data_IF_690569013484
#
_entry.id   IF_690569013484
#
_cell.length_a   1.000
_cell.length_b   1.000
_cell.length_c   1.000
_cell.angle_alpha   90.00
_cell.angle_beta   90.00
_cell.angle_gamma   90.00
#
_symmetry.space_group_name_H-M   'P 1'
#
loop_
_entity.id
_entity.type
_entity.pdbx_description
1 polymer ?
#
# COMPACT_ATOMS: atom_id res chain seq x y z
N UNK A 1 4.86 -24.66 -15.57
CA UNK A 1 4.13 -23.77 -15.15
C UNK A 1 5.15 -23.29 -13.68
N UNK A 2 5.96 -23.24 -13.61
CA UNK A 2 6.19 -22.40 -12.07
C UNK A 2 4.57 -22.48 -11.23
N UNK A 3 4.43 -22.84 -10.26
CA UNK A 3 3.47 -22.58 -9.03
C UNK A 3 3.96 -21.82 -8.55
N UNK A 4 4.20 -20.44 -8.28
CA UNK A 4 4.61 -19.74 -7.53
C UNK A 4 3.51 -19.40 -6.83
N UNK A 5 4.17 -19.71 -4.96
CA UNK A 5 2.74 -19.18 -3.79
C UNK A 5 3.47 -18.20 -3.14
N UNK A 6 2.56 -17.21 -2.55
CA UNK A 6 3.38 -16.20 -1.52
C UNK A 6 3.57 -16.66 -0.31
N UNK A 7 4.38 -15.79 0.51
CA UNK A 7 4.49 -16.23 1.96
C UNK A 7 3.56 -15.85 2.56
N UNK A 8 3.11 -16.20 3.66
CA UNK A 8 2.37 -16.13 4.39
C UNK A 8 2.12 -14.96 4.95
N UNK A 9 0.56 -14.42 4.93
CA UNK A 9 0.10 -13.26 5.03
C UNK A 9 -0.96 -13.56 6.53
N UNK A 10 -0.82 -12.23 7.02
CA UNK A 10 -1.88 -12.76 8.75
C UNK A 10 -3.26 -12.40 8.48
N UNK A 11 -3.24 -10.95 7.16
CA UNK A 11 -4.57 -10.70 6.58
C UNK A 11 -5.08 -10.74 5.34
N UNK A 12 -5.47 -11.27 4.56
CA UNK A 12 -6.01 -11.47 3.75
C UNK A 12 -7.73 -10.84 3.16
N UNK A 13 -7.55 -9.63 2.23
CA UNK A 13 -8.83 -9.59 2.02
C UNK A 13 -8.93 -9.91 0.40
N UNK A 14 -10.35 -10.57 0.56
CA UNK A 14 -10.80 -11.38 -1.13
C UNK A 14 -12.10 -11.18 -1.13
N UNK A 15 -12.52 -10.99 -2.73
CA UNK A 15 -13.97 -11.12 -2.90
C UNK A 15 -14.67 -11.88 -2.26
N UNK A 16 -15.84 -11.49 -1.56
CA UNK A 16 -16.66 -12.35 -0.54
C UNK A 16 -17.15 -13.60 -1.45
N UNK A 17 -17.61 -13.53 -2.94
CA UNK A 17 -18.25 -14.57 -3.72
C UNK A 17 -17.48 -15.42 -4.23
N UNK A 18 -16.47 -15.58 -3.62
CA UNK A 18 -15.16 -16.73 -4.30
C UNK A 18 -14.73 -17.79 -3.05
N UNK A 19 -14.62 -18.68 -3.33
CA UNK A 19 -13.91 -19.82 -2.61
C UNK A 19 -12.87 -20.21 -2.17
N UNK A 20 -12.22 -20.03 -1.00
CA UNK A 20 -10.45 -20.57 -1.13
C UNK A 20 -10.48 -21.55 -2.07
N UNK A 21 -9.49 -21.70 -2.82
CA UNK A 21 -8.72 -23.08 -3.93
C UNK A 21 -8.82 -24.22 -2.52
N UNK A 22 -8.16 -23.83 -1.42
CA UNK A 22 -7.89 -25.05 -0.03
C UNK A 22 -8.14 -24.59 1.26
N UNK A 23 -9.06 -25.17 2.02
CA UNK A 23 -9.29 -24.70 3.40
C UNK A 23 -9.22 -26.20 3.88
N UNK A 24 -7.71 -26.45 4.66
CA UNK A 24 -7.58 -27.68 5.32
C UNK A 24 -7.52 -27.13 6.52
N UNK A 25 -8.19 -26.65 7.61
CA UNK A 25 -8.11 -25.83 8.93
C UNK A 25 -7.02 -25.43 9.40
N UNK A 26 -5.57 -25.19 8.65
CA UNK A 26 -4.83 -24.66 9.41
C UNK A 26 -4.28 -23.78 8.24
N UNK A 27 -4.39 -23.68 7.15
CA UNK A 27 -3.95 -22.56 6.14
C UNK A 27 -5.20 -22.42 5.03
N UNK A 28 -5.36 -21.43 4.54
CA UNK A 28 -6.24 -21.08 3.21
C UNK A 28 -5.09 -20.34 2.36
N UNK A 29 -5.50 -20.86 0.99
CA UNK A 29 -5.10 -20.93 -0.38
C UNK A 29 -6.23 -20.02 -0.97
N UNK A 30 -5.83 -18.49 -1.45
CA UNK A 30 -6.62 -17.88 -2.42
C UNK A 30 -6.09 -17.87 -3.60
N UNK A 31 -6.82 -17.87 -4.55
CA UNK A 31 -6.34 -17.50 -6.08
C UNK A 31 -5.88 -15.95 -6.19
N UNK A 32 -4.37 -15.47 -6.30
CA UNK A 32 -4.19 -14.10 -6.38
C UNK A 32 -5.27 -13.42 -6.59
N UNK A 33 -6.00 -13.31 -8.67
CA UNK A 33 -6.84 -12.98 -8.72
C UNK A 33 -8.19 -12.04 -7.91
N UNK A 34 -8.53 -13.39 -6.68
CA UNK A 34 -9.55 -12.67 -6.35
C UNK A 34 -9.09 -11.65 -5.06
N UNK A 35 -7.77 -11.81 -4.63
CA UNK A 35 -7.48 -11.16 -3.58
C UNK A 35 -7.22 -9.47 -3.42
N UNK A 36 -7.88 -8.61 -2.69
CA UNK A 36 -7.69 -7.16 -2.69
C UNK A 36 -6.82 -7.00 -1.97
N UNK A 37 -6.36 -7.22 -1.03
CA UNK A 37 -5.78 -6.93 0.13
C UNK A 37 -4.68 -7.67 0.91
N UNK A 38 -3.70 -7.42 1.12
CA UNK A 38 -2.42 -8.02 2.05
C UNK A 38 -2.18 -7.31 3.30
N UNK A 39 -2.55 -7.88 4.41
CA UNK A 39 -1.53 -7.24 5.82
C UNK A 39 -0.73 -8.30 6.36
N UNK A 40 -0.02 -7.69 7.10
CA UNK A 40 1.10 -8.23 8.25
C UNK A 40 0.55 -7.31 9.42
N UNK A 41 0.50 -8.44 10.53
CA UNK A 41 0.70 -7.54 11.58
C UNK A 41 1.60 -8.44 12.85
N UNK A 42 2.58 -7.22 13.62
CA UNK A 42 3.28 -7.13 14.45
C UNK A 42 3.60 -6.41 15.57
N UNK A 43 3.97 -7.16 16.99
CA UNK A 43 3.59 -6.53 18.28
C UNK A 43 4.65 -5.64 17.80
N UNK A 44 5.96 -5.53 18.20
CA UNK A 44 7.20 -4.22 18.04
C UNK A 44 8.00 -4.47 16.96
N UNK A 45 8.19 -3.62 16.44
CA UNK A 45 8.92 -3.66 14.96
C UNK A 45 10.41 -3.26 15.40
N UNK A 46 11.52 -3.52 15.47
CA UNK A 46 12.82 -2.43 14.62
C UNK A 46 13.13 -2.64 13.60
N UNK A 47 13.82 -1.61 13.12
CA UNK A 47 14.10 -1.01 11.76
C UNK A 47 14.96 -2.18 10.90
N UNK A 48 15.48 -3.80 11.09
CA UNK A 48 15.42 -4.73 10.32
C UNK A 48 13.98 -5.49 9.92
N UNK A 49 13.35 -5.78 11.22
CA UNK A 49 11.90 -6.37 10.98
C UNK A 49 10.99 -5.59 10.33
N UNK A 50 11.14 -4.34 10.38
CA UNK A 50 9.99 -3.55 9.95
C UNK A 50 10.65 -3.49 8.44
N UNK A 51 11.74 -3.29 7.69
CA UNK A 51 12.14 -3.53 6.52
C UNK A 51 11.62 -4.82 5.47
N UNK A 52 11.86 -5.99 6.45
CA UNK A 52 12.38 -7.53 6.28
C UNK A 52 10.28 -7.01 5.99
N UNK A 53 9.48 -7.00 6.94
CA UNK A 53 8.12 -7.05 6.41
C UNK A 53 7.30 -6.37 5.80
N UNK A 54 8.10 -4.93 5.35
CA UNK A 54 7.73 -4.34 4.09
C UNK A 54 8.10 -5.06 2.54
N UNK A 55 9.00 -5.40 3.08
CA UNK A 55 9.74 -5.93 1.28
C UNK A 55 9.18 -7.55 1.01
N UNK A 56 8.51 -8.11 2.12
CA UNK A 56 7.70 -9.58 1.67
C UNK A 56 6.44 -9.22 1.49
N UNK A 57 5.79 -7.88 2.12
CA UNK A 57 4.31 -7.60 1.55
C UNK A 57 5.13 -6.99 -0.36
N UNK A 58 5.91 -6.11 -0.41
CA UNK A 58 6.18 -6.14 -1.84
C UNK A 58 6.59 -7.07 -2.81
N UNK A 59 7.06 -8.55 -2.37
CA UNK A 59 7.22 -9.62 -2.66
C UNK A 59 6.08 -10.55 -3.51
N UNK A 60 5.25 -10.51 -1.96
CA UNK A 60 3.59 -10.84 -2.55
C UNK A 60 2.54 -10.04 -3.78
N UNK A 61 2.99 -9.15 -3.58
CA UNK A 61 2.77 -8.47 -4.76
C UNK A 61 2.90 -8.42 -6.07
N UNK A 62 4.18 -8.22 -6.14
CA UNK A 62 4.97 -9.17 -7.70
C UNK A 62 4.18 -10.46 -8.12
N UNK A 63 3.75 -10.93 -6.87
CA UNK A 63 3.30 -12.40 -7.82
C UNK A 63 2.20 -12.28 -8.22
N UNK A 64 1.07 -10.81 -8.17
CA UNK A 64 0.03 -10.38 -8.65
C UNK A 64 0.84 -9.85 -10.20
N UNK A 65 1.45 -8.98 -9.89
CA UNK A 65 2.10 -8.01 -11.01
C UNK A 65 2.31 -9.60 -12.12
N UNK A 66 3.33 -10.41 -11.44
CA UNK A 66 3.49 -11.29 -13.00
C UNK A 66 2.94 -12.54 -13.05
N UNK A 67 1.51 -12.90 -12.40
CA UNK A 67 0.29 -13.25 -13.13
C UNK A 67 -0.69 -12.49 -14.10
N UNK A 68 -0.94 -10.97 -13.66
CA UNK A 68 -1.74 -9.80 -14.77
C UNK A 68 -0.74 -9.95 -15.72
N UNK A 69 0.57 -9.89 -16.08
CA UNK A 69 1.28 -9.87 -17.00
C UNK A 69 1.02 -10.82 -17.73
N UNK A 70 1.10 -12.12 -17.68
CA UNK A 70 0.74 -12.90 -18.27
C UNK A 70 -0.80 -13.26 -18.72
N UNK A 71 -1.63 -12.85 -17.71
CA UNK A 71 -3.11 -12.74 -18.80
C UNK A 71 -3.41 -11.78 -19.42
N UNK A 72 -2.52 -10.60 -19.47
CA UNK A 72 -2.67 -9.64 -20.30
C UNK A 72 -2.99 -9.96 -22.31
N UNK A 73 -2.55 -11.25 -22.36
CA UNK A 73 -2.32 -11.77 -23.56
C UNK A 73 -3.73 -13.06 -24.16
N UNK A 74 -4.61 -13.30 -22.76
CA UNK A 74 -5.30 -14.28 -23.05
C UNK A 74 -7.12 -13.87 -22.47
N UNK A 75 -7.10 -13.21 -21.42
CA UNK A 75 -8.67 -12.99 -20.80
C UNK A 75 -8.42 -11.54 -20.39
N UNK A 76 -9.53 -11.08 -20.86
CA UNK A 76 -9.87 -9.64 -20.11
C UNK A 76 -10.36 -9.83 -18.99
N UNK A 77 -10.36 -10.67 -17.97
CA UNK A 77 -10.99 -10.77 -16.54
C UNK A 77 -10.17 -9.61 -15.37
N UNK A 78 -9.06 -9.05 -15.86
CA UNK A 78 -8.68 -8.03 -15.12
C UNK A 78 -8.89 -6.75 -15.10
N UNK A 79 -9.13 -6.26 -14.60
CA UNK A 79 -9.31 -4.59 -14.87
C UNK A 79 -8.24 -3.80 -14.56
N UNK A 80 -7.94 -3.40 -16.05
CA UNK A 80 -6.52 -2.64 -16.34
C UNK A 80 -6.09 -1.85 -14.73
N UNK A 81 -6.99 -1.65 -13.96
CA UNK A 81 -7.14 -0.61 -12.98
C UNK A 81 -6.58 -1.19 -11.26
N UNK A 82 -6.83 -2.64 -11.70
CA UNK A 82 -7.16 -3.65 -10.01
C UNK A 82 -5.82 -3.71 -9.61
N UNK A 83 -5.53 -3.25 -8.63
CA UNK A 83 -4.20 -3.61 -8.23
C UNK A 83 -4.32 -4.11 -6.75
N UNK A 84 -3.55 -4.87 -6.43
CA UNK A 84 -3.42 -5.16 -4.83
C UNK A 84 -2.80 -4.29 -3.70
N UNK A 85 -3.64 -4.00 -2.89
CA UNK A 85 -3.10 -2.79 -1.52
C UNK A 85 -2.49 -3.47 -0.39
N UNK A 86 -1.24 -3.02 0.06
CA UNK A 86 -0.41 -3.56 1.43
C UNK A 86 -0.89 -2.95 1.95
N UNK A 87 -0.54 -3.56 3.44
CA UNK A 87 -0.49 -2.59 4.51
C UNK A 87 0.54 -3.12 5.83
N UNK A 88 0.42 -3.07 6.75
CA UNK A 88 1.08 -3.11 8.44
C UNK A 88 0.74 -2.51 9.27
N UNK A 89 0.28 -3.26 9.94
CA UNK A 89 -0.06 -2.86 11.73
C UNK A 89 0.90 -3.87 12.68
N UNK A 90 1.49 -2.41 13.49
CA UNK A 90 2.28 -3.32 14.36
C UNK A 90 1.51 -1.95 16.11
N UNK A 91 2.04 -2.65 16.87
CA UNK A 91 1.69 -1.82 18.53
C UNK A 91 2.76 -1.03 18.61
N UNK A 92 4.06 -1.19 18.33
CA UNK A 92 5.09 0.46 18.05
C UNK A 92 6.26 0.11 17.79
N UNK A 93 6.67 1.29 16.66
CA UNK A 93 7.98 1.21 16.79
C UNK A 93 9.13 1.60 17.35
N UNK A 94 10.12 0.78 17.26
CA UNK A 94 11.41 0.89 18.43
C UNK A 94 12.19 1.90 17.65
N UNK A 95 12.30 2.11 16.72
CA UNK A 95 13.24 3.50 16.12
C UNK A 95 12.43 4.01 15.05
N UNK A 96 13.37 5.31 14.93
CA UNK A 96 13.10 6.26 13.97
C UNK A 96 12.73 6.06 12.70
N UNK A 97 11.18 6.36 12.20
CA UNK A 97 11.11 6.10 11.17
C UNK A 97 11.33 7.45 10.15
N UNK A 98 11.38 8.30 10.61
CA UNK A 98 12.07 9.52 9.31
C UNK A 98 13.48 8.86 8.93
N UNK A 99 14.14 7.88 9.77
CA UNK A 99 15.37 7.53 9.44
C UNK A 99 15.40 6.80 8.27
N UNK A 100 14.29 6.36 8.04
CA UNK A 100 14.33 4.96 6.51
C UNK A 100 14.39 5.81 5.47
N UNK A 101 15.35 5.27 4.30
CA UNK A 101 15.34 5.42 3.22
C UNK A 101 14.64 4.08 2.36
N UNK A 102 13.26 4.76 2.27
CA UNK A 102 12.60 3.39 1.06
C UNK A 102 12.82 2.94 -0.35
N UNK A 103 13.64 3.75 -0.81
CA UNK A 103 14.36 3.50 -1.87
C UNK A 103 15.86 2.41 -1.81
N UNK A 104 16.13 2.60 -0.41
CA UNK A 104 17.16 1.00 0.25
C UNK A 104 16.30 0.02 0.55
N UNK A 105 15.46 0.20 1.32
CA UNK A 105 14.67 -0.92 1.78
C UNK A 105 13.63 -1.50 0.38
N UNK A 106 13.24 -0.80 -0.49
CA UNK A 106 12.77 -1.68 -1.68
C UNK A 106 13.63 -1.52 -3.40
N UNK A 107 15.22 -1.11 -2.80
CA UNK A 107 16.44 -1.82 -4.21
C UNK A 107 15.92 -2.96 -4.76
N UNK A 108 15.30 -3.92 -4.59
CA UNK A 108 15.13 -5.35 -5.10
C UNK A 108 13.50 -5.17 -6.15
N UNK A 109 12.92 -4.05 -5.30
CA UNK A 109 11.33 -4.01 -5.93
C UNK A 109 12.00 -2.55 -7.32
N UNK A 110 11.66 -2.52 -8.24
CA UNK A 110 11.71 -2.07 -9.50
C UNK A 110 10.48 -1.59 -9.52
N UNK A 111 9.58 -1.85 -9.37
CA UNK A 111 7.86 -1.57 -9.38
C UNK A 111 7.45 -1.14 -8.09
N UNK A 112 7.37 0.48 -8.01
CA UNK A 112 6.63 1.41 -7.33
C UNK A 112 5.34 0.96 -6.65
N UNK A 113 4.65 0.27 -7.56
CA UNK A 113 3.23 -0.35 -7.30
C UNK A 113 3.29 -1.70 -6.52
N UNK A 114 4.30 -2.49 -6.16
CA UNK A 114 4.42 -2.96 -5.12
C UNK A 114 4.78 -2.28 -3.97
N UNK A 115 5.16 -1.62 -3.89
CA UNK A 115 5.56 -0.92 -2.16
C UNK A 115 4.24 -0.85 -1.47
N UNK A 116 4.33 -0.97 0.10
CA UNK A 116 2.90 -0.82 0.38
C UNK A 116 2.55 0.37 0.72
N UNK A 117 0.91 0.43 1.16
CA UNK A 117 0.38 1.44 0.41
C UNK A 117 0.29 2.56 2.05
N UNK A 118 -0.17 1.50 3.43
CA UNK A 118 -0.18 2.37 4.65
C UNK A 118 0.76 1.43 5.81
N UNK A 119 1.24 2.32 6.93
CA UNK A 119 1.43 1.60 7.98
C UNK A 119 0.54 2.28 9.24
N UNK A 120 -0.17 1.43 10.44
CA UNK A 120 -0.39 1.57 11.58
C UNK A 120 0.72 1.24 12.21
N UNK A 121 0.92 2.30 13.17
CA UNK A 121 1.42 2.10 14.80
C UNK A 121 0.53 2.42 15.71
N UNK A 122 0.16 1.64 16.75
CA UNK A 122 -0.46 2.02 17.55
C UNK A 122 -0.31 2.83 18.87
N UNK A 123 0.95 2.95 18.91
CA UNK A 123 1.21 3.95 19.62
C UNK A 123 1.80 5.50 18.70
N UNK A 124 2.88 4.92 18.07
CA UNK A 124 2.73 6.07 17.38
C UNK A 124 2.80 6.50 15.89
N UNK A 125 1.55 6.51 15.49
CA UNK A 125 0.36 7.07 14.53
C UNK A 125 0.03 5.86 13.28
N UNK A 126 -0.47 6.63 12.58
CA UNK A 126 -0.26 6.84 10.89
C UNK A 126 0.79 6.98 10.23
N UNK A 127 1.61 5.89 9.41
CA UNK A 127 2.07 6.53 8.13
C UNK A 127 1.77 6.20 6.82
N UNK A 128 1.57 6.98 5.81
CA UNK A 128 1.16 6.85 4.71
C UNK A 128 1.45 7.58 3.22
N UNK A 129 1.28 7.55 2.15
CA UNK A 129 1.86 8.42 1.37
C UNK A 129 0.96 9.96 1.02
N UNK A 130 1.94 10.78 0.69
CA UNK A 130 0.86 12.38 1.21
C UNK A 130 1.84 12.94 -0.07
N UNK A 131 0.52 14.07 -1.30
CA UNK A 131 1.22 15.08 -1.97
C UNK A 131 2.03 15.88 -0.94
N UNK A 132 3.07 16.45 -1.84
CA UNK A 132 4.24 17.56 -1.45
C UNK A 132 4.24 18.02 -1.99
N UNK A 133 2.71 19.60 -2.02
CA UNK A 133 2.44 20.66 -2.37
C UNK A 133 3.69 21.68 -3.16
N UNK A 134 4.77 21.33 -2.07
CA UNK A 134 5.94 22.48 -2.46
C UNK A 134 6.90 22.00 -3.40
N UNK A 135 6.96 20.81 -4.00
CA UNK A 135 7.50 20.65 -4.90
C UNK A 135 6.73 20.42 -6.10
N UNK A 136 5.19 20.61 -6.10
CA UNK A 136 4.40 20.70 -7.65
C UNK A 136 4.67 21.66 -8.55
N UNK A 137 4.75 21.06 -9.65
CA UNK A 137 5.29 22.31 -10.73
C UNK A 137 3.67 23.28 -10.76
N UNK A 138 3.99 24.57 -11.19
CA UNK A 138 3.10 25.84 -11.00
C UNK A 138 1.73 25.71 -11.58
N UNK A 139 1.69 24.97 -12.63
CA UNK A 139 0.28 24.69 -13.58
C UNK A 139 -0.33 23.22 -12.82
N UNK A 140 -0.12 22.35 -12.57
CA UNK A 140 -0.44 21.32 -11.70
C UNK A 140 -0.94 21.65 -10.23
N UNK A 141 -0.34 22.67 -9.43
CA UNK A 141 -0.99 23.33 -8.18
C UNK A 141 -1.99 24.42 -8.90
N UNK A 142 -2.39 25.06 -9.75
CA UNK A 142 -3.15 25.78 -10.57
C UNK A 142 -4.72 24.98 -10.63
N UNK A 143 -4.31 23.94 -11.40
CA UNK A 143 -5.02 23.10 -11.98
C UNK A 143 -5.98 22.36 -10.51
N UNK A 144 -4.59 21.65 -9.34
CA UNK A 144 -5.81 21.52 -8.41
C UNK A 144 -6.38 21.96 -7.33
N UNK A 145 -5.99 23.42 -7.23
CA UNK A 145 -7.03 24.34 -6.77
C UNK A 145 -8.05 24.70 -7.43
N UNK A 146 -8.03 24.82 -9.04
CA UNK A 146 -9.36 25.09 -9.58
C UNK A 146 -10.26 23.58 -9.56
N UNK A 147 -10.08 22.45 -9.06
CA UNK A 147 -10.50 21.28 -8.87
C UNK A 147 -11.40 21.56 -7.43
N UNK A 148 -10.72 22.31 -7.11
CA UNK A 148 -11.49 22.70 -5.58
C UNK A 148 -10.83 22.09 -4.76
N UNK A 149 -9.75 22.20 -4.66
CA UNK A 149 -8.49 20.62 -4.28
C UNK A 149 -7.86 21.88 -3.09
N UNK A 150 -7.94 21.51 -1.46
CA UNK A 150 -7.43 22.92 -0.54
C UNK A 150 -5.94 22.82 -0.44
N UNK A 151 -5.31 23.34 -0.58
CA UNK A 151 -3.80 23.76 -0.51
C UNK A 151 -3.58 24.03 1.03
N UNK A 152 -4.58 24.05 2.09
CA UNK A 152 -4.07 24.21 3.25
C UNK A 152 -4.39 22.88 4.28
N UNK A 153 -5.89 22.17 3.30
CA UNK A 153 -6.14 20.58 4.11
C UNK A 153 -4.91 20.00 4.08
N UNK A 154 -3.73 19.96 4.77
CA UNK A 154 -2.38 19.18 5.04
C UNK A 154 -2.78 18.27 6.00
N UNK A 155 -1.99 16.99 5.65
CA UNK A 155 -1.32 16.43 4.50
C UNK A 155 -2.34 15.85 3.56
N UNK A 156 -2.76 16.15 2.22
CA UNK A 156 -3.59 15.74 1.03
C UNK A 156 -3.10 14.04 1.32
N UNK A 157 -3.71 13.14 1.37
CA UNK A 157 -3.53 11.71 1.90
C UNK A 157 -3.43 10.84 0.37
N UNK A 158 -2.82 10.44 -0.15
CA UNK A 158 -2.66 9.44 -1.56
C UNK A 158 -2.81 8.29 -1.27
N UNK A 159 -3.81 7.81 -1.99
CA UNK A 159 -3.90 6.46 -1.03
C UNK A 159 -2.69 4.84 -2.07
N UNK A 160 -1.88 5.39 -2.99
CA UNK A 160 -1.17 4.45 -3.49
C UNK A 160 0.15 4.98 -4.03
N UNK A 161 1.20 4.46 -4.08
CA UNK A 161 1.90 4.90 -4.20
C UNK A 161 2.27 4.48 -6.16
N UNK A 162 2.90 5.76 -6.63
CA UNK A 162 2.67 6.18 -8.09
C UNK A 162 4.02 5.50 -9.04
N UNK A 163 4.12 5.05 -10.08
CA UNK A 163 5.63 5.37 -11.00
C UNK A 163 5.32 6.65 -11.44
N UNK A 164 6.82 6.62 -11.13
CA UNK A 164 7.48 7.95 -11.33
C UNK A 164 8.18 8.53 -12.40
N UNK A 165 8.19 7.27 -13.12
CA UNK A 165 8.91 7.26 -14.64
C UNK A 165 8.44 8.70 -15.71
N UNK A 166 7.32 8.54 -15.66
CA UNK A 166 6.99 9.43 -16.94
C UNK A 166 6.10 11.23 -16.22
N UNK A 167 5.85 11.29 -15.33
CA UNK A 167 4.98 12.53 -14.63
C UNK A 167 6.04 13.07 -13.16
N UNK A 168 6.14 14.30 -13.36
CA UNK A 168 6.29 14.56 -11.70
C UNK A 168 5.27 15.06 -11.74
N UNK A 169 4.10 15.05 -11.79
CA UNK A 169 2.98 15.10 -10.71
C UNK A 169 3.22 14.15 -10.10
N UNK A 170 3.17 12.83 -9.97
CA UNK A 170 3.11 11.48 -9.64
C UNK A 170 4.50 11.60 -8.81
N UNK A 171 5.68 11.83 -8.90
CA UNK A 171 6.82 12.35 -7.77
C UNK A 171 6.55 12.68 -6.37
N UNK A 172 5.55 13.91 -6.37
CA UNK A 172 5.01 14.46 -5.85
C UNK A 172 3.87 13.90 -4.41
N UNK A 173 3.60 12.49 -5.37
CA UNK A 173 2.51 11.96 -4.71
C UNK A 173 3.16 10.75 -3.71
N UNK A 174 4.48 10.55 -3.96
CA UNK A 174 5.26 9.17 -3.16
C UNK A 174 6.13 9.73 -2.31
N UNK A 175 5.76 10.66 -1.42
CA UNK A 175 5.98 11.47 0.00
C UNK A 175 5.75 10.27 1.34
N UNK A 176 6.25 9.59 1.57
CA UNK A 176 5.66 8.98 2.81
C UNK A 176 6.18 9.58 4.09
N UNK A 177 4.79 9.72 4.97
CA UNK A 177 4.96 10.71 6.25
C UNK A 177 4.41 10.03 7.19
N UNK A 178 4.65 10.01 8.45
CA UNK A 178 3.98 9.76 9.62
C UNK A 178 2.95 11.16 10.07
N UNK A 179 1.66 10.77 9.90
CA UNK A 179 1.15 12.06 10.37
C UNK A 179 0.40 11.45 11.45
N UNK A 180 0.55 12.49 12.44
CA UNK A 180 0.13 13.08 14.04
C UNK A 180 -0.91 14.08 14.09
N UNK A 181 -1.81 13.09 15.07
CA UNK A 181 -2.88 13.18 15.04
C UNK A 181 -3.16 13.69 16.72
N UNK A 182 -3.57 14.88 17.35
CA UNK A 182 -4.39 15.71 18.75
C UNK A 182 -5.13 14.52 19.44
N UNK A 183 -5.65 14.07 18.41
CA UNK A 183 -6.68 12.97 19.04
C UNK A 183 -6.48 11.32 19.60
N UNK A 184 -6.15 10.55 20.38
CA UNK A 184 -5.33 9.49 20.63
C UNK A 184 -5.55 8.16 19.72
N UNK A 185 -7.17 8.25 19.35
CA UNK A 185 -7.30 6.87 18.32
C UNK A 185 -8.12 7.62 16.96
N UNK A 186 -7.33 8.80 17.08
CA UNK A 186 -8.04 9.22 15.31
C UNK A 186 -7.86 8.85 14.57
N UNK A 187 -6.30 8.60 14.47
CA UNK A 187 -4.76 7.40 13.83
C UNK A 187 -5.59 6.08 13.48
N UNK A 188 -6.34 5.27 14.02
CA UNK A 188 -6.61 3.90 13.70
C UNK A 188 -8.11 4.59 13.18
N UNK A 189 -8.99 5.09 13.44
CA UNK A 189 -10.21 5.40 12.33
C UNK A 189 -9.56 6.00 11.15
N UNK A 190 -8.80 6.94 10.89
CA UNK A 190 -8.42 7.27 9.63
C UNK A 190 -7.49 5.83 8.90
N UNK A 191 -6.85 4.83 9.61
CA UNK A 191 -6.05 3.67 8.69
C UNK A 191 -7.55 2.93 8.69
N UNK A 192 -8.80 2.79 8.98
CA UNK A 192 -10.04 1.83 8.67
C UNK A 192 -10.63 2.92 7.62
N UNK A 193 -10.37 4.25 7.32
CA UNK A 193 -11.27 4.72 6.23
C UNK A 193 -10.33 4.76 5.17
N UNK A 194 -8.78 4.73 5.23
CA UNK A 194 -8.01 4.36 3.84
C UNK A 194 -8.31 2.99 3.54
N UNK A 195 -8.59 1.65 4.51
CA UNK A 195 -8.98 0.80 4.05
C UNK A 195 -9.71 0.47 3.33
N UNK A 196 -10.86 1.02 3.51
CA UNK A 196 -12.16 1.34 3.43
C UNK A 196 -12.41 1.89 1.71
N UNK A 197 -11.44 2.83 1.74
CA UNK A 197 -11.61 3.49 -0.31
C UNK A 197 -10.74 2.84 -0.84
N UNK A 198 -9.75 2.16 -0.51
CA UNK A 198 -8.57 0.93 -1.39
C UNK A 198 -9.81 -0.03 -1.62
N UNK A 199 -10.67 -0.48 -0.98
CA UNK A 199 -11.32 -1.61 -0.95
C UNK A 199 -12.57 -1.77 -2.16
N UNK A 200 -13.43 -0.01 -1.99
CA UNK A 200 -14.02 0.37 -2.61
C UNK A 200 -13.60 1.19 -4.21
N UNK A 201 -12.28 1.46 -4.19
CA UNK A 201 -11.97 2.18 -5.82
C UNK A 201 -11.46 0.83 -6.35
N UNK A 202 -11.72 -0.15 -6.37
CA UNK A 202 -11.00 -1.31 -6.93
C UNK A 202 -9.70 -1.59 -7.27
N UNK A 203 -9.14 -1.02 -6.47
CA UNK A 203 -7.74 -1.69 -6.80
C UNK A 203 -7.46 -2.81 -6.63
#
# INVERSE_FOLDING_TARGET
>A
SKNSVSTQCDIVMYDKDTIPLIDNGIAHFYPVEIVKGIGDVKSTLNKVEFTKALVKLARNKLLYQERKGRLKSEERRFSENSEIFSFLVCNKLSFDITKIDFDEVYNEISDVKCRHNVVLSLQDGILTYTLNFSELPTKQKEHFINMGGDIKANPVIWNYPHHTEEDEFYKCCNNFIKINYDDKYKHIIHFLIIIKALLEEGY
#
